data_IF_959861220649
#
_entry.id   IF_959861220649
#
_cell.length_a   1.000
_cell.length_b   1.000
_cell.length_c   1.000
_cell.angle_alpha   90.00
_cell.angle_beta   90.00
_cell.angle_gamma   90.00
#
_symmetry.space_group_name_H-M   'P 1'
#
loop_
_entity.id
_entity.type
_entity.pdbx_description
1 polymer ?
#
# COMPACT_ATOMS: atom_id res chain seq x y z
N UNK A 1 -15.37 5.27 2.99
CA UNK A 1 -15.73 3.71 4.11
C UNK A 1 -15.04 2.11 3.18
N UNK A 2 -14.70 1.43 4.03
CA UNK A 2 -14.51 0.31 3.19
C UNK A 2 -15.65 -0.70 3.28
N UNK A 3 -15.21 -1.76 2.24
CA UNK A 3 -16.51 -3.02 2.16
C UNK A 3 -15.44 -4.37 1.67
N UNK A 4 -16.38 -5.30 2.26
CA UNK A 4 -15.86 -6.81 2.13
C UNK A 4 -14.94 -7.28 0.41
N UNK A 5 -15.39 -6.52 -1.00
CA UNK A 5 -14.76 -6.51 -1.82
C UNK A 5 -13.75 -5.76 -2.32
N UNK A 6 -13.08 -4.98 -1.28
CA UNK A 6 -11.46 -4.30 -1.46
C UNK A 6 -11.29 -5.40 -0.70
N UNK A 7 -9.78 -6.11 -1.72
CA UNK A 7 -8.82 -6.38 -1.45
C UNK A 7 -7.33 -5.91 -1.90
N UNK A 8 -6.05 -5.23 -1.35
CA UNK A 8 -4.55 -5.54 -1.46
C UNK A 8 -4.26 -6.12 -1.50
N UNK A 9 -3.05 -6.39 -2.44
CA UNK A 9 -2.19 -7.02 -2.07
C UNK A 9 -0.41 -6.55 -2.27
N UNK A 10 -0.01 -6.94 -0.89
CA UNK A 10 1.02 -6.28 -0.62
C UNK A 10 1.61 -7.25 0.11
N UNK A 11 3.20 -7.52 -0.04
CA UNK A 11 4.43 -8.20 0.56
C UNK A 11 4.29 -9.61 0.14
N UNK A 12 3.29 -10.34 -0.61
CA UNK A 12 2.93 -11.41 -1.17
C UNK A 12 1.72 -11.76 -0.29
N UNK A 13 0.85 -11.43 0.22
CA UNK A 13 0.14 -11.63 0.92
C UNK A 13 -1.54 -10.85 0.43
N UNK A 14 -2.72 -11.07 0.58
CA UNK A 14 -3.63 -10.01 0.41
C UNK A 14 -3.79 -9.47 1.72
N UNK A 15 -4.92 -8.15 1.86
CA UNK A 15 -5.07 -7.59 3.35
C UNK A 15 -6.58 -6.75 3.02
N UNK A 16 -6.87 -6.73 4.05
CA UNK A 16 -7.75 -5.56 4.09
C UNK A 16 -7.59 -4.18 5.18
N UNK A 17 -7.81 -3.40 4.39
CA UNK A 17 -7.58 -2.18 5.77
C UNK A 17 -8.49 -1.15 6.27
N UNK A 18 -9.00 -1.76 7.32
CA UNK A 18 -9.11 -0.99 8.22
C UNK A 18 -9.75 0.64 7.91
N UNK A 19 -10.67 1.26 8.41
CA UNK A 19 -11.45 2.72 8.12
C UNK A 19 -10.66 3.60 9.54
N UNK A 20 -10.60 4.36 9.37
CA UNK A 20 -9.77 5.08 9.90
C UNK A 20 -8.47 5.06 10.61
N UNK A 21 -7.59 4.18 9.77
CA UNK A 21 -6.50 3.71 10.59
C UNK A 21 -5.36 3.95 9.38
N UNK A 22 -4.32 4.68 9.74
CA UNK A 22 -3.37 4.68 8.41
C UNK A 22 -1.99 3.33 8.49
N UNK A 23 -2.42 2.56 7.17
CA UNK A 23 -0.91 1.39 6.98
C UNK A 23 0.05 1.68 6.28
N UNK A 24 1.35 1.45 6.83
CA UNK A 24 2.59 1.79 6.01
C UNK A 24 2.57 0.30 4.97
N UNK A 25 2.96 0.55 4.02
CA UNK A 25 3.11 -0.69 2.93
C UNK A 25 4.38 -0.35 2.17
N UNK A 26 5.27 -1.58 1.93
CA UNK A 26 6.31 -1.11 0.89
C UNK A 26 5.56 -0.98 -0.76
N UNK A 27 5.66 0.09 -1.03
CA UNK A 27 5.29 0.18 -2.17
C UNK A 27 6.15 -0.13 -3.68
N UNK A 28 8.03 -0.27 -3.27
CA UNK A 28 8.88 -1.08 -4.33
C UNK A 28 8.46 -2.08 -4.92
N UNK A 29 7.92 -3.08 -3.98
CA UNK A 29 7.34 -4.59 -4.17
C UNK A 29 6.54 -4.66 -5.08
N UNK A 30 5.88 -5.97 -5.36
CA UNK A 30 4.91 -6.15 -6.26
C UNK A 30 3.67 -5.53 -5.94
N UNK A 31 2.91 -4.87 -5.79
CA UNK A 31 1.43 -4.44 -5.02
C UNK A 31 0.24 -4.68 -6.29
N UNK A 32 -0.87 -4.69 -6.04
CA UNK A 32 -2.26 -4.65 -6.64
C UNK A 32 -3.32 -3.92 -5.73
N UNK A 33 -4.18 -3.60 -5.86
CA UNK A 33 -5.62 -3.45 -5.43
C UNK A 33 -6.83 -3.88 -6.27
N UNK A 34 -7.64 -4.37 -5.75
CA UNK A 34 -9.16 -4.81 -6.22
C UNK A 34 -10.12 -4.41 -5.34
N UNK A 35 -11.03 -3.49 -6.32
CA UNK A 35 -12.76 -3.07 -6.02
C UNK A 35 -13.43 -3.86 -6.37
N UNK A 36 -13.89 -4.98 -6.13
CA UNK A 36 -15.01 -5.90 -6.44
C UNK A 36 -16.45 -5.42 -6.33
N UNK A 37 -16.72 -4.03 -5.41
CA UNK A 37 -17.89 -3.79 -4.77
C UNK A 37 -18.71 -2.72 -5.92
N UNK A 38 -20.08 -2.54 -5.54
CA UNK A 38 -20.59 -1.58 -6.40
C UNK A 38 -20.21 0.37 -5.77
N UNK A 39 -19.75 0.12 -4.54
CA UNK A 39 -19.05 1.47 -4.21
C UNK A 39 -18.09 1.85 -4.38
N UNK A 40 -17.54 2.86 -4.32
CA UNK A 40 -16.42 3.81 -4.27
C UNK A 40 -15.37 3.71 -3.10
N UNK A 41 -14.33 3.46 -3.36
CA UNK A 41 -13.48 3.32 -2.01
C UNK A 41 -12.24 3.81 -2.13
N UNK A 42 -12.27 5.34 -1.12
CA UNK A 42 -11.55 6.29 -1.38
C UNK A 42 -10.25 6.23 -0.06
N UNK A 43 -9.31 6.46 -0.57
CA UNK A 43 -8.24 6.04 0.10
C UNK A 43 -7.06 7.29 0.47
N UNK A 44 -6.66 8.05 1.33
CA UNK A 44 -5.28 9.10 1.17
C UNK A 44 -4.65 8.23 1.53
N UNK A 45 -3.63 8.61 0.72
CA UNK A 45 -2.20 8.24 0.22
C UNK A 45 -1.49 9.49 0.53
N UNK A 46 -0.20 8.78 1.66
CA UNK A 46 0.72 9.89 2.15
C UNK A 46 1.86 9.33 1.29
N UNK A 47 3.09 9.83 1.22
CA UNK A 47 4.19 9.03 1.23
C UNK A 47 5.18 10.32 1.87
N UNK A 48 6.18 9.57 3.38
CA UNK A 48 7.22 10.53 3.75
C UNK A 48 8.82 9.51 3.31
N UNK A 49 9.64 10.60 3.43
CA UNK A 49 11.03 10.47 3.31
C UNK A 49 11.16 9.88 4.65
N UNK A 50 11.63 8.96 4.78
CA UNK A 50 12.93 8.16 5.64
C UNK A 50 14.27 8.97 5.82
N UNK A 51 14.60 9.89 6.32
CA UNK A 51 16.04 10.25 6.13
C UNK A 51 16.97 9.14 7.21
N UNK A 52 16.21 7.87 7.87
CA UNK A 52 17.60 7.04 8.51
C UNK A 52 17.29 5.72 7.47
N UNK A 53 16.34 5.80 6.33
CA UNK A 53 16.05 4.57 5.53
C UNK A 53 17.65 4.18 4.80
N UNK A 54 18.15 3.13 4.64
CA UNK A 54 19.26 2.87 3.94
C UNK A 54 19.36 2.64 2.92
N UNK A 55 20.13 4.18 1.67
CA UNK A 55 20.09 3.62 0.86
C UNK A 55 19.78 2.43 -0.12
N UNK A 56 19.20 2.14 -1.47
CA UNK A 56 18.73 0.84 -1.60
C UNK A 56 19.85 0.58 -2.78
N UNK A 57 20.41 -0.73 -2.71
CA UNK A 57 21.52 -1.32 -3.50
C UNK A 57 21.21 -1.21 -4.55
N UNK A 58 20.29 -1.15 -5.80
CA UNK A 58 20.36 -0.31 -6.49
C UNK A 58 20.81 0.77 -7.17
N UNK A 59 20.73 1.93 -6.13
CA UNK A 59 21.15 3.38 -6.63
C UNK A 59 22.87 3.43 -6.58
N UNK A 60 23.74 2.23 -5.75
CA UNK A 60 25.19 2.54 -5.50
C UNK A 60 25.90 1.80 -7.07
N UNK A 61 24.89 1.58 -7.76
CA UNK A 61 25.40 0.86 -8.90
C UNK A 61 25.21 2.37 -10.55
N UNK A 62 25.23 3.24 -10.17
CA UNK A 62 24.87 4.73 -11.10
C UNK A 62 25.73 5.23 -10.91
#
# INVERSE_FOLDING_TARGET
>A
TTHPGVVSFFGGAEHHFPVGEAVEVDNLGPHWVRNGGETDRIHLIFEYYDADQPDPDWLARC
#
